data_IF_756888611143
#
_entry.id   IF_756888611143
#
_cell.length_a   1.000
_cell.length_b   1.000
_cell.length_c   1.000
_cell.angle_alpha   90.00
_cell.angle_beta   90.00
_cell.angle_gamma   90.00
#
_symmetry.space_group_name_H-M   'P 1'
#
loop_
_entity.id
_entity.type
_entity.pdbx_description
1 polymer ?
#
# COMPACT_ATOMS: atom_id res chain seq x y z
N UNK A 1 -19.25 0.28 4.36
CA UNK A 1 -17.80 0.16 4.83
C UNK A 1 -17.51 -1.55 4.59
N UNK A 2 -16.33 -1.88 4.01
CA UNK A 2 -15.86 -3.31 3.38
C UNK A 2 -14.69 -3.40 4.45
N UNK A 3 -14.87 -4.22 4.83
CA UNK A 3 -13.41 -4.82 5.83
C UNK A 3 -12.95 -6.16 5.90
N UNK A 4 -11.75 -6.49 5.61
CA UNK A 4 -10.61 -7.87 6.10
C UNK A 4 -10.10 -7.71 7.17
N UNK A 5 -10.08 -8.80 7.65
CA UNK A 5 -8.91 -9.55 8.56
C UNK A 5 -7.78 -10.99 8.00
N UNK A 6 -6.97 -10.46 8.43
CA UNK A 6 -5.75 -11.29 8.00
C UNK A 6 -5.12 -11.38 8.74
N UNK A 7 -4.63 -12.76 8.96
CA UNK A 7 -3.40 -13.26 10.22
C UNK A 7 -2.77 -14.29 9.26
N UNK A 8 -1.44 -13.68 9.39
CA UNK A 8 -0.16 -14.46 8.85
C UNK A 8 0.99 -15.31 10.13
N UNK A 9 1.49 -15.85 9.68
CA UNK A 9 2.67 -16.37 11.12
C UNK A 9 3.12 -17.17 10.30
N UNK A 10 4.57 -16.88 10.46
CA UNK A 10 5.64 -17.95 9.84
C UNK A 10 6.92 -18.32 11.01
N UNK A 11 8.03 -18.50 10.01
CA UNK A 11 9.31 -18.59 11.30
C UNK A 11 9.86 -17.05 11.78
N UNK A 12 9.78 -16.18 10.62
CA UNK A 12 9.84 -15.12 10.94
C UNK A 12 9.40 -14.32 11.38
N UNK A 13 7.57 -14.18 11.15
CA UNK A 13 6.79 -12.80 11.37
C UNK A 13 5.63 -13.92 12.21
N UNK A 14 4.73 -12.94 12.97
CA UNK A 14 3.51 -12.95 13.41
C UNK A 14 2.64 -11.89 13.06
N UNK A 15 1.52 -11.51 12.05
CA UNK A 15 1.08 -10.58 11.33
C UNK A 15 -0.56 -11.22 11.73
N UNK A 16 -1.33 -10.09 12.52
CA UNK A 16 -2.55 -9.74 12.41
C UNK A 16 -2.91 -8.22 11.88
N UNK A 17 -4.10 -8.07 10.81
CA UNK A 17 -4.06 -6.91 10.38
C UNK A 17 -5.42 -7.11 10.38
N UNK A 18 -6.58 -5.95 10.53
CA UNK A 18 -7.74 -5.43 9.90
C UNK A 18 -7.33 -4.23 9.04
N UNK A 19 -8.30 -4.00 7.81
CA UNK A 19 -8.56 -3.38 7.02
C UNK A 19 -9.90 -2.88 7.34
N UNK A 20 -10.27 -2.13 7.04
CA UNK A 20 -11.50 -1.25 6.81
C UNK A 20 -11.61 -0.15 5.57
N UNK A 21 -12.05 -0.07 4.60
CA UNK A 21 -12.25 0.54 3.57
C UNK A 21 -13.21 1.63 4.25
N UNK A 22 -13.15 3.38 4.24
CA UNK A 22 -14.05 4.19 4.59
C UNK A 22 -14.80 4.23 3.11
N UNK A 23 -15.63 5.71 3.66
CA UNK A 23 -16.46 6.14 2.71
C UNK A 23 -15.11 7.27 2.13
N UNK A 24 -15.88 7.77 1.04
CA UNK A 24 -14.62 8.84 0.39
C UNK A 24 -14.13 10.40 0.75
N UNK A 25 -13.30 10.31 1.03
CA UNK A 25 -12.93 11.65 1.25
C UNK A 25 -13.00 11.43 2.67
N UNK A 26 -12.95 10.51 3.29
CA UNK A 26 -12.81 10.20 4.99
C UNK A 26 -11.23 9.96 5.31
N UNK A 27 -10.47 10.65 6.53
CA UNK A 27 -9.42 10.08 6.84
C UNK A 27 -9.41 9.13 7.52
N UNK A 28 -8.11 7.96 7.14
CA UNK A 28 -7.83 7.15 7.77
C UNK A 28 -7.33 6.94 8.67
N UNK A 29 -6.46 6.26 9.58
CA UNK A 29 -5.41 5.97 10.10
C UNK A 29 -4.83 4.51 10.37
N UNK A 30 -3.08 4.18 10.63
CA UNK A 30 -2.99 2.74 11.53
C UNK A 30 -2.99 3.19 13.21
N UNK A 31 -3.32 1.98 13.33
CA UNK A 31 -3.14 1.71 14.80
C UNK A 31 -2.37 0.08 15.51
N UNK A 32 -1.66 0.49 15.99
CA UNK A 32 0.05 -0.49 16.15
C UNK A 32 0.90 0.02 15.70
N UNK A 33 1.87 -0.75 15.51
CA UNK A 33 3.10 -1.08 14.72
C UNK A 33 4.10 -1.89 14.38
N UNK A 34 4.67 -1.79 13.52
CA UNK A 34 5.41 -2.85 12.96
C UNK A 34 7.11 -3.15 13.75
N UNK A 35 7.06 -1.91 15.08
CA UNK A 35 8.54 -1.85 15.27
C UNK A 35 9.51 -1.03 14.64
N UNK A 36 9.59 -1.16 13.29
CA UNK A 36 10.12 0.04 12.34
C UNK A 36 9.32 1.68 12.24
N UNK A 37 9.75 2.46 13.63
CA UNK A 37 9.20 3.88 13.21
C UNK A 37 9.42 4.43 12.08
N UNK A 38 9.71 4.50 11.08
CA UNK A 38 9.66 4.82 9.84
C UNK A 38 8.68 4.45 8.92
N UNK A 39 8.58 3.27 8.77
CA UNK A 39 7.57 2.22 7.78
C UNK A 39 6.30 2.39 8.69
N UNK A 40 6.17 2.09 10.41
CA UNK A 40 4.70 3.18 10.66
C UNK A 40 4.14 4.25 9.96
N UNK A 41 5.52 5.48 9.79
CA UNK A 41 4.83 6.40 9.44
C UNK A 41 4.36 6.67 8.09
N UNK A 42 5.19 5.58 7.15
CA UNK A 42 4.81 5.45 5.81
C UNK A 42 3.30 4.92 5.87
N UNK A 43 3.08 3.79 6.74
CA UNK A 43 1.85 2.99 6.45
C UNK A 43 0.52 3.77 6.89
N UNK A 44 1.06 5.01 8.12
CA UNK A 44 0.09 5.57 8.50
C UNK A 44 -0.40 6.67 7.49
N UNK A 45 0.57 7.18 6.94
CA UNK A 45 0.46 8.23 5.38
C UNK A 45 -0.59 7.17 4.41
N UNK A 46 -0.27 6.11 4.29
CA UNK A 46 -0.65 5.26 3.18
C UNK A 46 -2.22 5.28 3.74
N UNK A 47 -2.53 5.04 5.14
CA UNK A 47 -3.67 4.68 5.17
C UNK A 47 -4.29 6.11 5.22
N UNK A 48 -3.71 7.17 6.06
CA UNK A 48 -4.86 8.59 6.56
C UNK A 48 -5.43 9.27 4.96
N UNK A 49 -3.98 8.57 3.83
CA UNK A 49 -4.49 9.72 2.49
C UNK A 49 -5.35 8.63 1.85
N UNK A 50 -5.53 7.30 1.91
CA UNK A 50 -5.98 6.20 1.20
C UNK A 50 -7.44 6.06 1.92
N UNK A 51 -7.83 6.52 2.96
CA UNK A 51 -9.24 6.45 3.27
C UNK A 51 -9.35 5.19 3.84
N UNK A 52 -8.17 4.69 4.95
CA UNK A 52 -8.21 3.09 5.26
C UNK A 52 -8.00 3.27 7.05
N UNK A 53 -8.97 2.71 7.22
CA UNK A 53 -8.49 2.33 9.01
C UNK A 53 -7.68 0.95 9.30
N UNK A 54 -6.63 1.08 9.61
CA UNK A 54 -5.26 -0.22 9.58
C UNK A 54 -5.26 -0.49 11.42
N UNK A 55 -5.62 -1.70 12.01
CA UNK A 55 -5.55 -2.00 12.74
C UNK A 55 -4.24 -2.99 12.73
N UNK A 56 -2.85 -3.07 13.24
CA UNK A 56 -2.31 -3.83 12.93
C UNK A 56 -1.22 -4.21 13.86
N UNK A 57 -1.09 -5.45 14.07
CA UNK A 57 0.33 -6.40 15.22
C UNK A 57 0.85 -7.15 14.48
N UNK A 58 2.59 -6.57 14.52
CA UNK A 58 3.36 -7.13 13.87
C UNK A 58 4.34 -7.65 14.89
N UNK A 59 4.70 -8.54 14.67
CA UNK A 59 6.09 -9.25 15.47
C UNK A 59 7.11 -10.14 14.80
N UNK A 60 8.83 -9.56 14.12
CA UNK A 60 8.78 -9.88 13.59
C UNK A 60 10.77 -10.08 14.00
N UNK A 61 11.42 -10.49 13.30
CA UNK A 61 12.93 -10.95 13.46
C UNK A 61 13.84 -9.67 13.48
N UNK A 62 13.32 -8.42 13.99
CA UNK A 62 14.11 -7.09 13.59
C UNK A 62 15.62 -7.40 14.20
N UNK A 63 15.91 -8.22 14.77
CA UNK A 63 17.35 -8.82 15.38
C UNK A 63 17.75 -8.91 13.64
N UNK A 64 17.23 -9.69 13.09
CA UNK A 64 18.30 -9.98 11.84
C UNK A 64 18.40 -8.65 10.75
N UNK A 65 17.00 -7.95 10.39
CA UNK A 65 16.67 -6.83 9.43
C UNK A 65 15.27 -6.58 9.84
N UNK A 66 15.08 -5.62 8.65
CA UNK A 66 13.57 -5.26 8.48
C UNK A 66 12.98 -6.10 7.57
N UNK A 67 13.80 -6.74 6.97
CA UNK A 67 13.16 -7.25 5.65
C UNK A 67 11.89 -8.14 5.67
N UNK A 68 11.80 -8.75 6.69
CA UNK A 68 10.77 -10.22 6.45
C UNK A 68 9.97 -9.07 7.42
N UNK A 69 9.61 -8.34 8.16
CA UNK A 69 8.63 -7.57 8.36
C UNK A 69 7.99 -6.77 7.78
N UNK A 70 8.67 -5.93 6.70
CA UNK A 70 8.63 -4.90 5.44
C UNK A 70 7.68 -6.01 4.75
N UNK A 71 8.09 -6.86 4.00
CA UNK A 71 8.02 -7.75 2.97
C UNK A 71 6.46 -8.60 3.40
N UNK A 72 6.27 -9.05 4.65
CA UNK A 72 5.05 -9.79 4.92
C UNK A 72 3.90 -8.74 5.38
N UNK A 73 4.60 -8.11 6.27
CA UNK A 73 3.29 -6.88 6.04
C UNK A 73 2.74 -6.19 4.61
N UNK A 74 3.46 -6.09 3.89
CA UNK A 74 3.08 -5.62 2.29
C UNK A 74 2.20 -6.37 2.01
N UNK A 75 2.67 -8.35 1.89
CA UNK A 75 1.85 -9.33 1.79
C UNK A 75 0.43 -9.44 2.33
N UNK A 76 0.10 -9.53 3.58
CA UNK A 76 -1.33 -8.90 4.37
C UNK A 76 -1.63 -7.87 4.45
N UNK A 77 -1.41 -6.75 3.84
CA UNK A 77 -2.08 -5.74 3.39
C UNK A 77 -3.07 -5.64 1.65
N UNK A 78 -1.50 -6.13 1.03
CA UNK A 78 -2.57 -6.23 -0.02
C UNK A 78 -3.49 -7.89 -0.37
N UNK A 79 -3.33 -8.97 0.61
CA UNK A 79 -4.32 -10.02 1.33
C UNK A 79 -5.80 -9.73 1.24
N UNK A 80 -5.31 -8.07 2.64
CA UNK A 80 -6.65 -7.85 3.24
C UNK A 80 -7.38 -6.28 1.68
N UNK A 81 -6.66 -6.13 1.32
CA UNK A 81 -6.89 -5.23 0.05
C UNK A 81 -8.02 -6.00 -0.78
N UNK A 82 -7.35 -6.83 -1.56
CA UNK A 82 -8.16 -8.05 -2.33
C UNK A 82 -9.24 -8.52 -1.76
N UNK A 83 -9.38 -9.12 -0.62
CA UNK A 83 -10.68 -9.49 0.19
C UNK A 83 -11.46 -8.24 0.49
N UNK A 84 -10.97 -6.79 0.52
CA UNK A 84 -11.93 -5.87 0.75
C UNK A 84 -12.60 -5.59 -0.74
N UNK A 85 -11.69 -5.33 -1.65
CA UNK A 85 -12.97 -5.26 -3.04
C UNK A 85 -13.37 -6.43 -3.43
N UNK A 86 -13.61 -7.58 -3.07
CA UNK A 86 -14.41 -8.68 -2.82
C UNK A 86 -14.61 -9.24 -4.29
N UNK A 87 -15.56 -8.89 -4.99
CA UNK A 87 -15.69 -9.37 -6.75
C UNK A 87 -15.60 -8.52 -7.76
N UNK A 88 -14.96 -7.53 -7.23
CA UNK A 88 -14.52 -6.00 -8.25
C UNK A 88 -15.96 -5.32 -8.76
N UNK A 89 -17.04 -5.92 -8.35
CA UNK A 89 -18.40 -5.11 -8.89
C UNK A 89 -18.26 -4.07 -8.43
N UNK A 90 -18.73 -3.15 -9.63
CA UNK A 90 -18.77 -1.74 -9.37
C UNK A 90 -17.70 -0.62 -8.58
N UNK A 91 -16.62 -1.39 -8.39
CA UNK A 91 -15.10 -0.47 -8.19
C UNK A 91 -14.85 0.44 -9.14
N UNK A 92 -14.35 1.69 -8.81
CA UNK A 92 -13.59 2.70 -10.23
C UNK A 92 -12.74 1.74 -10.61
N UNK A 93 -11.98 1.02 -10.17
CA UNK A 93 -10.84 -0.01 -10.83
C UNK A 93 -9.54 0.64 -11.23
N UNK A 94 -9.54 1.70 -11.73
CA UNK A 94 -8.70 2.76 -12.59
C UNK A 94 -8.70 3.98 -11.69
N UNK A 95 -7.50 4.30 -11.32
CA UNK A 95 -7.15 5.21 -10.86
C UNK A 95 -5.47 6.06 -10.86
N UNK A 96 -4.94 7.32 -10.84
CA UNK A 96 -3.67 7.65 -11.26
C UNK A 96 -3.79 9.48 -10.23
N UNK A 97 -2.61 9.60 -10.51
CA UNK A 97 -2.10 10.69 -9.30
C UNK A 97 -0.57 11.23 -9.55
N UNK A 98 -0.75 12.71 -9.60
CA UNK A 98 0.64 13.36 -9.87
C UNK A 98 0.80 13.89 -8.05
N UNK A 99 1.64 13.50 -6.92
CA UNK A 99 1.40 13.88 -5.73
C UNK A 99 2.61 14.41 -5.31
N UNK A 100 2.29 15.91 -4.89
CA UNK A 100 4.00 16.25 -4.42
C UNK A 100 4.25 16.60 -2.72
N UNK A 101 5.04 15.97 -2.65
CA UNK A 101 5.87 16.00 -1.70
C UNK A 101 6.73 17.47 -1.13
N UNK A 102 6.57 18.48 -0.73
CA UNK A 102 7.70 19.17 -1.12
C UNK A 102 8.28 19.90 -2.30
N UNK A 103 9.60 19.13 -2.41
CA UNK A 103 10.09 19.11 -3.59
C UNK A 103 10.37 17.70 -4.47
N UNK A 104 9.79 17.00 -3.66
CA UNK A 104 9.69 15.50 -4.03
C UNK A 104 7.82 15.39 -4.90
N UNK A 105 8.41 15.02 -6.18
CA UNK A 105 6.84 14.58 -6.75
C UNK A 105 6.88 13.15 -7.29
N UNK A 106 5.82 12.40 -7.22
CA UNK A 106 5.45 11.20 -7.48
C UNK A 106 4.54 10.55 -8.53
N UNK A 107 4.54 10.15 -9.48
CA UNK A 107 3.04 9.77 -10.47
C UNK A 107 3.22 7.89 -9.37
N UNK A 108 1.75 7.86 -9.70
CA UNK A 108 1.25 6.44 -8.75
C UNK A 108 -0.21 6.29 -10.46
N UNK A 109 -0.21 4.98 -10.85
CA UNK A 109 -1.16 4.15 -11.13
C UNK A 109 -1.56 3.13 -11.18
N UNK A 110 -3.03 2.91 -10.63
CA UNK A 110 -3.16 1.38 -10.57
C UNK A 110 -4.28 1.01 -11.57
N UNK A 111 -4.28 -0.05 -11.62
CA UNK A 111 -5.36 -1.22 -12.11
C UNK A 111 -6.30 -2.00 -11.54
N UNK A 112 -7.30 -2.61 -10.89
CA UNK A 112 -7.94 -3.89 -9.88
C UNK A 112 -8.11 -4.38 -10.55
N UNK A 113 -6.80 -5.42 -11.61
CA UNK A 113 -7.27 -6.27 -12.79
C UNK A 113 -7.26 -8.05 -12.70
N UNK A 114 -7.14 -8.05 -11.03
CA UNK A 114 -6.51 -9.29 -10.99
C UNK A 114 -5.13 -10.17 -11.54
N UNK A 115 -4.84 -9.04 -11.81
CA UNK A 115 -3.24 -9.53 -12.83
C UNK A 115 -2.00 -8.81 -11.99
N UNK A 116 -1.39 -9.20 -11.28
CA UNK A 116 -0.32 -8.24 -10.68
C UNK A 116 1.08 -7.78 -11.11
N UNK A 117 1.42 -6.72 -10.70
CA UNK A 117 2.37 -6.71 -11.68
C UNK A 117 2.67 -5.13 -11.42
N UNK A 118 4.02 -4.92 -11.10
CA UNK A 118 4.83 -3.97 -10.13
C UNK A 118 5.89 -3.10 -11.53
N UNK A 119 5.53 -1.98 -11.94
CA UNK A 119 6.70 -1.33 -12.49
C UNK A 119 7.02 -0.17 -10.87
N UNK A 120 8.18 -0.02 -10.91
CA UNK A 120 8.52 0.81 -9.88
C UNK A 120 10.04 1.33 -10.40
N UNK A 121 9.93 2.66 -10.67
CA UNK A 121 11.11 3.81 -11.05
C UNK A 121 11.53 4.56 -9.95
N UNK A 122 11.84 4.42 -8.66
CA UNK A 122 12.24 5.72 -8.07
C UNK A 122 14.03 5.26 -7.84
N UNK A 123 15.00 6.16 -7.45
CA UNK A 123 16.23 6.31 -6.59
C UNK A 123 16.27 6.85 -5.59
N UNK A 124 17.01 6.37 -4.38
CA UNK A 124 17.17 7.22 -3.24
C UNK A 124 18.94 7.04 -2.95
N UNK A 125 18.82 8.27 -2.22
CA UNK A 125 20.58 9.08 -2.39
C UNK A 125 20.65 7.82 -1.25
N UNK A 126 19.97 7.83 0.07
CA UNK A 126 20.79 6.91 1.39
C UNK A 126 20.18 5.81 1.05
N UNK A 127 20.91 5.30 1.41
CA UNK A 127 20.32 3.37 2.08
C UNK A 127 19.41 3.27 3.43
N UNK A 128 19.62 4.10 4.09
CA UNK A 128 18.61 3.79 5.66
C UNK A 128 18.30 5.53 5.75
N UNK A 129 17.31 5.47 6.26
CA UNK A 129 15.86 6.79 6.98
C UNK A 129 15.63 5.79 7.83
N UNK A 130 16.28 6.59 9.13
CA UNK A 130 15.96 5.96 10.75
C UNK A 130 16.65 4.75 10.45
N UNK A 131 15.73 3.32 10.89
CA UNK A 131 15.89 1.87 10.96
C UNK A 131 15.49 1.46 10.03
N UNK A 132 14.80 2.07 8.51
CA UNK A 132 14.48 1.36 7.34
C UNK A 132 15.55 1.83 6.67
N UNK A 133 15.57 0.68 5.95
CA UNK A 133 16.26 0.53 4.20
C UNK A 133 15.50 0.97 3.29
N UNK A 134 16.06 1.87 2.67
CA UNK A 134 15.06 2.39 1.50
C UNK A 134 14.68 1.37 0.49
N UNK A 135 15.81 0.45 0.18
CA UNK A 135 15.42 -0.89 -0.70
C UNK A 135 14.08 -1.45 -0.27
N UNK A 136 13.90 -1.45 1.59
CA UNK A 136 12.26 -2.14 1.26
C UNK A 136 11.05 -1.26 0.84
N UNK A 137 11.36 -0.34 0.56
CA UNK A 137 9.83 0.49 -0.25
C UNK A 137 9.80 -0.46 -1.64
N UNK A 138 10.67 -0.77 -2.07
CA UNK A 138 10.31 -1.67 -3.71
C UNK A 138 9.44 -2.81 -3.02
N UNK A 139 10.21 -3.71 -2.17
CA UNK A 139 9.95 -4.89 -1.89
C UNK A 139 8.52 -4.84 -0.76
N UNK A 140 8.09 -4.05 -0.59
CA UNK A 140 6.46 -3.39 0.24
C UNK A 140 6.10 -3.82 -0.72
N UNK A 141 6.20 -2.32 -1.72
CA UNK A 141 5.24 -2.37 -2.92
C UNK A 141 5.20 -3.72 -3.59
N UNK A 142 5.97 -4.07 -4.16
CA UNK A 142 6.02 -5.43 -5.08
C UNK A 142 4.80 -6.39 -3.89
N UNK A 143 5.50 -7.02 -3.04
CA UNK A 143 4.86 -7.64 -2.25
C UNK A 143 2.71 -7.21 -1.94
N UNK A 144 2.14 -6.17 -1.77
CA UNK A 144 1.45 -5.24 -1.71
C UNK A 144 0.75 -5.64 -3.20
N UNK A 145 1.49 -5.18 -4.25
CA UNK A 145 0.61 -5.56 -5.48
C UNK A 145 0.22 -6.85 -5.91
N UNK A 146 1.36 -7.82 -5.91
CA UNK A 146 0.98 -8.98 -6.27
C UNK A 146 0.01 -9.65 -5.45
N UNK A 147 -0.27 -9.45 -4.00
CA UNK A 147 -1.42 -9.59 -2.97
C UNK A 147 -2.62 -9.78 -2.77
N UNK A 148 -2.77 -8.04 -3.31
CA UNK A 148 -3.61 -7.69 -3.79
C UNK A 148 -4.55 -8.24 -5.41
N UNK A 149 -3.47 -8.57 -6.34
CA UNK A 149 -3.44 -8.89 -7.29
C UNK A 149 -3.99 -7.61 -8.22
N UNK A 150 -3.36 -6.50 -8.39
CA UNK A 150 -3.03 -5.02 -9.43
C UNK A 150 -2.12 -5.17 -9.98
N UNK A 151 -2.63 -4.37 -11.09
CA UNK A 151 -0.93 -3.80 -11.59
C UNK A 151 -0.75 -2.23 -11.56
N UNK A 152 0.35 -2.13 -10.54
CA UNK A 152 0.86 -0.88 -9.74
C UNK A 152 1.91 -0.30 -10.81
N UNK A 153 1.91 1.15 -10.95
CA UNK A 153 2.76 1.88 -11.82
C UNK A 153 3.02 2.71 -11.04
N UNK A 154 4.18 3.24 -10.21
CA UNK A 154 4.58 4.05 -9.19
C UNK A 154 6.37 4.59 -9.99
N UNK A 155 6.11 6.19 -10.16
CA UNK A 155 7.54 6.71 -10.50
C UNK A 155 8.21 8.03 -9.85
N UNK A 156 8.85 7.90 -9.52
CA UNK A 156 9.32 9.18 -8.46
C UNK A 156 9.78 9.71 -9.85
N UNK A 157 9.18 11.40 -10.11
CA UNK A 157 9.46 12.04 -11.24
C UNK A 157 10.94 13.27 -11.16
N UNK A 158 10.96 13.59 -9.67
CA UNK A 158 12.00 14.46 -9.16
C UNK A 158 12.09 14.42 -7.62
N UNK A 159 13.01 14.49 -6.90
CA UNK A 159 13.20 14.50 -5.02
C UNK A 159 14.41 14.98 -4.81
N UNK A 160 14.48 15.24 -3.34
CA UNK A 160 16.32 15.34 -3.40
C UNK A 160 16.29 14.91 -2.34
N UNK A 161 15.15 14.91 -1.13
CA UNK A 161 14.91 14.26 0.31
C UNK A 161 14.66 12.65 0.26
N UNK A 162 15.15 11.52 0.89
CA UNK A 162 14.58 10.47 0.69
C UNK A 162 13.87 10.33 1.14
N UNK A 163 12.98 10.83 2.32
CA UNK A 163 12.10 10.76 3.45
C UNK A 163 10.74 11.22 2.37
N UNK A 164 11.33 12.52 1.62
CA UNK A 164 9.61 12.94 1.40
C UNK A 164 9.57 12.38 -0.30
N UNK A 165 10.65 11.78 -0.97
CA UNK A 165 10.67 10.75 -1.58
C UNK A 165 9.78 9.48 -1.56
N UNK A 166 9.91 8.81 -0.18
CA UNK A 166 9.34 7.84 0.37
C UNK A 166 8.08 8.13 0.59
N UNK A 167 7.72 9.13 1.21
CA UNK A 167 6.53 9.55 1.98
C UNK A 167 5.34 9.72 0.83
N UNK A 168 5.94 10.22 -0.34
CA UNK A 168 5.26 10.88 -1.45
C UNK A 168 4.69 9.48 -2.71
N UNK A 169 5.61 8.47 -2.35
CA UNK A 169 5.22 7.39 -2.83
C UNK A 169 4.01 6.50 -2.20
N UNK A 170 4.20 6.03 -0.71
CA UNK A 170 3.51 5.68 -0.06
C UNK A 170 1.81 6.58 0.15
N UNK A 171 1.83 8.23 -0.15
CA UNK A 171 1.06 8.75 0.18
C UNK A 171 0.18 8.36 -1.72
N UNK A 172 0.78 8.76 -2.35
CA UNK A 172 -0.04 8.62 -3.91
C UNK A 172 -0.30 6.46 -4.03
N UNK A 173 0.60 5.80 -3.36
CA UNK A 173 -0.35 4.79 -3.92
C UNK A 173 -1.89 4.29 -2.67
N UNK A 174 -1.79 5.26 -2.09
CA UNK A 174 -2.51 5.34 -0.56
C UNK A 174 -3.93 5.97 -1.57
N UNK A 175 -3.88 6.55 -1.68
CA UNK A 175 -4.94 7.72 -2.33
C UNK A 175 -5.41 6.63 -3.65
N UNK A 176 -4.35 6.16 -4.76
CA UNK A 176 -4.43 5.60 -6.15
C UNK A 176 -5.43 4.34 -5.71
N UNK A 177 -5.06 3.47 -4.50
CA UNK A 177 -5.85 2.24 -3.79
C UNK A 177 -7.56 2.42 -3.55
N UNK A 178 -7.43 3.95 -2.42
CA UNK A 178 -8.34 3.99 -1.96
C UNK A 178 -9.33 4.65 -3.06
N UNK A 179 -9.06 5.08 -4.20
CA UNK A 179 -9.78 5.74 -5.39
C UNK A 179 -10.50 4.51 -6.01
N UNK A 180 -9.44 3.59 -6.63
CA UNK A 180 -9.69 2.97 -7.04
C UNK A 180 -10.70 1.67 -6.53
N UNK A 181 -11.20 1.49 -5.45
CA UNK A 181 -11.60 0.63 -4.66
C UNK A 181 -13.30 1.63 -4.30
N UNK A 182 -13.01 2.74 -5.04
CA UNK A 182 -14.66 3.54 -4.63
C UNK A 182 -15.72 2.85 -5.47
N UNK A 183 -17.05 2.67 -5.12
CA UNK A 183 -18.27 2.03 -5.38
C UNK A 183 -18.90 2.89 -5.93
N UNK A 184 -19.29 2.83 -7.13
CA UNK A 184 -20.29 3.56 -8.45
C UNK A 184 -20.98 3.09 -8.86
N UNK A 185 -21.08 2.05 -8.96
CA UNK A 185 -22.49 1.26 -9.76
C UNK A 185 -22.19 -0.33 -9.17
N UNK A 186 -22.89 -1.74 -9.73
CA UNK A 186 -23.18 -2.99 -9.58
C UNK A 186 -22.74 -3.28 -10.59
N UNK A 187 -21.55 -2.92 -11.51
CA UNK A 187 -21.79 -3.89 -12.88
C UNK A 187 -19.86 -3.68 -12.92
N UNK A 188 -19.35 -4.81 -13.68
CA UNK A 188 -17.77 -5.05 -13.51
C UNK A 188 -17.65 -4.13 -14.57
N UNK A 189 -16.21 -3.50 -14.62
CA UNK A 189 -15.69 -2.43 -15.58
C UNK A 189 -14.67 -3.23 -16.10
N UNK A 190 -15.59 -4.01 -17.07
CA UNK A 190 -14.50 -4.97 -17.91
C UNK A 190 -14.98 -5.10 -19.26
N UNK A 191 -14.55 -5.00 -20.68
CA UNK A 191 -14.97 -5.39 -21.77
C UNK A 191 -15.26 -7.03 -21.78
N UNK A 192 -15.10 -7.62 -21.03
CA UNK A 192 -14.72 -9.38 -20.66
C UNK A 192 -16.20 -9.60 -20.00
N UNK A 193 -16.48 -8.61 -19.20
CA UNK A 193 -17.37 -8.70 -18.30
C UNK A 193 -17.34 -10.02 -17.01
N UNK A 194 -15.95 -9.33 -16.50
CA UNK A 194 -15.12 -10.20 -15.36
C UNK A 194 -13.81 -10.19 -15.62
N UNK A 195 -12.99 -9.97 -13.96
CA UNK A 195 -11.61 -9.61 -13.87
C UNK A 195 -11.10 -10.64 -13.08
#
# INVERSE_FOLDING_TARGET
MRTAEISRKTNETDIYLKLTVLKPYSKGKLTGSTGIGFFDHMLNSFASHGGFEIDLSVKGDLDVDGHHTVEDTGIVLGTALRKAAGNMAGITRFADILLPMDEALTMCAVDFSGRAFLAFDASFKSDIIGQYDTQLTVEFMRALAFNAGITLHIKSLYGENDHHITESIYKAVGKCIGKALEIHSDEIMSAKGCL
#
